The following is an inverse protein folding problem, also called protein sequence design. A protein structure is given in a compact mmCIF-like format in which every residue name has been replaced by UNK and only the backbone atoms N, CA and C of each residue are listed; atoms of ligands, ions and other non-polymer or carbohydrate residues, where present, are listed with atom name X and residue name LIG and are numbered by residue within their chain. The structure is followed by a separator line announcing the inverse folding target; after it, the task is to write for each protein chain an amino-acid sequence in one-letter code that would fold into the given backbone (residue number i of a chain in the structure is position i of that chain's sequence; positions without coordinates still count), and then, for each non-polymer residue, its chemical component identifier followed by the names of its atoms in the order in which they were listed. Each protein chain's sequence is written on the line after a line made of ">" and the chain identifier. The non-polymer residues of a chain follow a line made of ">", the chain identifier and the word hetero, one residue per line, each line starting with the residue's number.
data_IF_259073752894
#
_entry.id   IF_259073752894
#
_cell.length_a   1.000
_cell.length_b   1.000
_cell.length_c   1.000
_cell.angle_alpha   90.00
_cell.angle_beta   90.00
_cell.angle_gamma   90.00
#
_symmetry.space_group_name_H-M   'P 1'
#
loop_
_entity.id
_entity.type
_entity.pdbx_description
1 polymer ?
#
# COMPACT_ATOMS: atom_id res chain seq x y z
N UNK A 1 1.08 10.56 -7.34
CA UNK A 1 1.34 10.79 -5.93
C UNK A 1 -0.49 11.20 -5.57
N UNK A 2 -1.23 12.13 -5.81
CA UNK A 2 -2.53 12.28 -5.37
C UNK A 2 -3.82 11.34 -5.44
N UNK A 3 -3.61 10.72 -6.79
CA UNK A 3 -4.34 9.85 -7.23
C UNK A 3 -4.36 8.06 -6.85
N UNK A 4 -2.99 8.24 -6.72
CA UNK A 4 -2.31 7.02 -5.88
C UNK A 4 -3.07 7.38 -4.36
N UNK A 5 -2.71 8.61 -3.68
CA UNK A 5 -3.45 8.29 -1.64
C UNK A 5 -4.90 8.24 -2.38
N UNK A 6 -5.45 9.05 -3.12
CA UNK A 6 -7.22 9.07 -3.13
C UNK A 6 -7.48 7.66 -3.22
N UNK A 7 -6.89 6.97 -4.43
CA UNK A 7 -7.66 5.28 -4.80
C UNK A 7 -7.25 4.53 -3.17
N UNK A 8 -6.06 4.36 -2.45
CA UNK A 8 -5.50 3.68 -1.47
C UNK A 8 -6.64 3.90 -0.09
N UNK A 9 -6.60 5.48 -0.28
CA UNK A 9 -7.26 6.03 1.14
C UNK A 9 -9.21 5.05 0.58
N UNK A 10 -9.46 5.31 -0.39
CA UNK A 10 -10.93 4.79 -0.65
C UNK A 10 -10.86 3.04 -0.69
N UNK A 11 -9.74 2.65 -0.90
CA UNK A 11 -9.85 0.84 -0.96
C UNK A 11 -9.35 0.86 0.66
N UNK A 12 -8.82 1.50 1.40
CA UNK A 12 -8.80 1.00 2.72
C UNK A 12 -10.19 1.28 3.29
N UNK A 13 -10.74 2.03 3.31
CA UNK A 13 -11.94 2.32 3.89
C UNK A 13 -13.10 0.95 3.37
N UNK A 14 -13.15 1.27 2.23
CA UNK A 14 -13.69 -0.13 1.72
C UNK A 14 -13.77 -1.38 2.61
N UNK A 15 -12.25 -1.04 2.63
CA UNK A 15 -11.88 -2.57 3.25
C UNK A 15 -12.39 -3.12 4.85
N UNK A 16 -11.94 -1.47 5.39
CA UNK A 16 -12.75 -1.32 6.62
C UNK A 16 -14.04 -1.27 6.84
N UNK A 17 -15.02 -0.84 6.12
CA UNK A 17 -16.09 -1.04 5.91
C UNK A 17 -16.46 -2.38 6.03
N UNK A 18 -16.41 -2.81 5.01
CA UNK A 18 -16.66 -4.52 4.69
C UNK A 18 -15.89 -5.60 5.80
N UNK A 19 -15.10 -5.33 6.28
CA UNK A 19 -14.46 -6.18 7.89
C UNK A 19 -15.43 -5.70 9.05
N UNK A 20 -15.43 -5.11 8.71
CA UNK A 20 -16.93 -4.63 10.19
C UNK A 20 -18.19 -4.80 10.23
N UNK A 21 -18.65 -4.19 8.88
CA UNK A 21 -20.68 -5.12 8.25
C UNK A 21 -20.74 -5.75 7.16
N UNK A 22 -19.95 -6.40 7.02
CA UNK A 22 -20.28 -7.99 5.99
C UNK A 22 -19.13 -8.79 6.38
N UNK A 23 -19.60 -9.66 7.41
CA UNK A 23 -18.82 -10.84 8.03
C UNK A 23 -17.95 -11.77 6.67
N UNK A 24 -18.34 -11.13 5.55
CA UNK A 24 -17.86 -11.69 3.86
C UNK A 24 -15.97 -11.54 4.05
N UNK A 25 -15.09 -12.36 5.24
CA UNK A 25 -13.88 -12.74 4.95
C UNK A 25 -12.89 -13.10 4.12
N UNK A 26 -14.07 -13.33 2.69
CA UNK A 26 -13.59 -13.59 1.25
C UNK A 26 -13.66 -12.48 0.72
N UNK A 27 -14.43 -11.55 0.81
CA UNK A 27 -14.44 -10.30 0.13
C UNK A 27 -13.43 -9.22 0.56
N UNK A 28 -13.25 -9.25 1.91
CA UNK A 28 -12.31 -8.47 2.50
C UNK A 28 -10.81 -8.94 2.47
N UNK A 29 -10.65 -10.05 1.90
CA UNK A 29 -9.53 -10.61 1.81
C UNK A 29 -9.30 -9.99 -0.05
N UNK A 30 -10.04 -10.21 -0.68
CA UNK A 30 -10.27 -10.29 -2.10
C UNK A 30 -9.73 -8.22 -2.18
N UNK A 31 -9.81 -7.58 -1.33
CA UNK A 31 -9.92 -6.27 -1.22
C UNK A 31 -8.80 -5.68 -0.86
N UNK A 32 -8.13 -6.55 0.07
CA UNK A 32 -6.69 -6.78 0.57
C UNK A 32 -5.71 -6.74 -0.83
N UNK A 33 -5.79 -8.13 -1.31
CA UNK A 33 -5.45 -8.37 -2.47
C UNK A 33 -5.53 -7.39 -3.43
N UNK A 34 -6.58 -7.03 -4.11
CA UNK A 34 -6.57 -5.48 -5.09
C UNK A 34 -5.99 -4.06 -4.19
N UNK A 35 -6.12 -3.83 -3.14
CA UNK A 35 -5.18 -2.80 -2.63
C UNK A 35 -3.27 -3.24 -2.49
N UNK A 36 -3.31 -4.38 -2.33
CA UNK A 36 -1.56 -4.67 -2.66
C UNK A 36 -1.04 -4.91 -3.93
N UNK A 37 -2.12 -5.15 -5.16
CA UNK A 37 -1.46 -5.51 -6.43
C UNK A 37 -1.49 -3.36 -6.80
N UNK A 38 -2.71 -2.85 -6.43
CA UNK A 38 -2.55 -1.07 -6.03
C UNK A 38 -1.12 -0.80 -6.14
N UNK A 39 -0.58 -0.47 -4.82
CA UNK A 39 0.77 -0.38 -4.02
C UNK A 39 1.76 -0.54 -4.81
N UNK A 40 2.09 -2.00 -5.47
CA UNK A 40 2.97 -2.75 -5.47
C UNK A 40 2.78 -1.42 -6.94
N UNK A 41 1.75 -1.73 -8.04
CA UNK A 41 2.16 -1.56 -9.28
C UNK A 41 2.59 0.48 -9.35
N UNK A 42 2.05 0.92 -8.12
CA UNK A 42 2.47 2.24 -7.99
C UNK A 42 3.62 2.40 -7.26
N UNK A 43 4.53 1.55 -6.81
CA UNK A 43 5.55 1.73 -6.16
C UNK A 43 6.52 1.13 -7.39
N UNK A 44 6.25 0.59 -8.12
CA UNK A 44 6.65 0.36 -9.17
C UNK A 44 6.68 1.68 -10.45
N UNK A 45 5.66 1.78 -10.83
CA UNK A 45 5.48 3.31 -11.42
C UNK A 45 6.91 4.43 -10.91
N UNK A 46 6.31 4.42 -10.01
CA UNK A 46 7.64 5.18 -8.61
C UNK A 46 8.99 4.95 -9.53
N UNK A 47 9.14 4.08 -9.06
CA UNK A 47 10.37 3.42 -9.74
C UNK A 47 10.79 4.09 -10.70
N UNK A 48 10.29 3.53 -11.86
CA UNK A 48 10.61 3.39 -13.00
C UNK A 48 10.46 4.57 -13.58
N UNK A 49 9.58 5.27 -13.41
CA UNK A 49 9.55 7.03 -14.01
C UNK A 49 10.00 7.95 -13.54
N UNK A 50 10.01 8.01 -12.02
CA UNK A 50 10.24 9.32 -11.37
C UNK A 50 11.75 8.91 -10.45
N UNK A 51 12.53 7.39 -10.43
CA UNK A 51 13.62 6.89 -9.49
C UNK A 51 13.44 7.21 -8.11
N UNK A 52 12.55 7.01 -7.90
CA UNK A 52 12.05 7.71 -6.50
C UNK A 52 12.43 6.04 -5.44
N UNK A 53 13.97 6.14 -4.95
CA UNK A 53 14.84 5.17 -4.45
C UNK A 53 13.87 4.39 -3.41
N UNK A 54 13.29 5.19 -2.60
CA UNK A 54 13.15 5.04 -1.06
C UNK A 54 11.57 3.86 -1.62
N UNK A 55 10.96 3.86 -2.42
CA UNK A 55 10.03 2.92 -2.72
C UNK A 55 10.30 1.53 -3.22
N UNK A 56 12.14 1.52 -3.95
CA UNK A 56 12.60 0.23 -3.40
C UNK A 56 12.72 -0.51 -2.43
N UNK A 57 12.87 -0.34 -1.11
CA UNK A 57 12.80 -0.56 0.15
C UNK A 57 11.00 -1.14 0.23
N UNK A 58 10.30 -0.95 -0.03
CA UNK A 58 8.61 -1.37 0.13
C UNK A 58 8.47 -2.02 -0.93
N UNK A 59 9.24 -2.23 -2.01
CA UNK A 59 8.78 -2.77 -3.25
C UNK A 59 9.31 -4.41 -2.79
N UNK A 60 10.88 -4.27 -2.10
CA UNK A 60 11.61 -5.57 -1.97
C UNK A 60 10.82 -6.12 -0.52
N UNK A 61 10.42 -5.57 0.56
CA UNK A 61 9.71 -6.06 1.59
C UNK A 61 8.44 -6.67 1.30
N UNK A 62 7.16 -6.12 0.18
CA UNK A 62 6.13 -6.46 -0.01
C UNK A 62 6.35 -8.05 -0.80
N UNK A 63 7.67 -8.00 -1.73
CA UNK A 63 7.73 -9.35 -2.04
C UNK A 63 8.17 -10.26 -1.18
N UNK A 64 8.91 -9.63 -0.62
CA UNK A 64 9.42 -11.17 0.55
C UNK A 64 8.36 -11.38 1.68
N UNK A 65 7.20 -10.66 1.95
CA UNK A 65 6.02 -10.77 2.37
C UNK A 65 5.23 -11.48 1.57
N UNK A 66 5.35 -11.54 0.76
CA UNK A 66 3.77 -12.17 -0.18
C UNK A 66 4.32 -13.47 -0.54
N UNK A 67 6.13 -14.02 -0.46
CA UNK A 67 6.66 -15.16 -1.05
C UNK A 67 6.26 -15.98 0.49
N UNK A 68 6.73 -15.29 1.72
CA UNK A 68 7.18 -16.13 2.46
C UNK A 68 5.01 -16.47 3.43
N UNK A 69 4.27 -15.30 2.63
CA UNK A 69 2.73 -15.51 3.72
C UNK A 69 2.18 -16.63 3.52
N UNK A 70 2.22 -17.56 2.67
CA UNK A 70 1.95 -19.22 2.69
C UNK A 70 2.46 -20.17 3.59
N UNK A 71 3.81 -19.41 3.91
CA UNK A 71 4.10 -20.28 4.98
C UNK A 71 4.11 -19.93 6.59
N UNK A 72 3.90 -18.56 6.53
CA UNK A 72 3.28 -17.88 7.51
C UNK A 72 2.40 -18.15 8.07
N UNK A 73 1.23 -17.99 7.21
CA UNK A 73 -0.39 -18.64 7.32
C UNK A 73 -0.25 -20.00 8.17
N UNK A 74 -0.08 -21.07 7.71
CA UNK A 74 0.66 -22.22 8.08
C UNK A 74 1.23 -22.47 9.63
N UNK A 75 2.39 -21.44 9.85
CA UNK A 75 2.76 -21.38 11.23
C UNK A 75 1.87 -20.53 12.19
N UNK A 76 1.17 -19.62 11.54
CA UNK A 76 0.71 -18.50 13.20
C UNK A 76 -0.86 -18.29 12.47
N UNK A 77 -1.30 -18.68 11.85
CA UNK A 77 -2.50 -18.73 11.35
C UNK A 77 -3.20 -16.88 10.95
N UNK A 78 -4.30 -17.01 11.56
CA UNK A 78 -4.58 -15.20 11.30
C UNK A 78 -3.75 -14.43 11.46
N UNK A 79 -2.51 -14.53 12.60
CA UNK A 79 -1.48 -13.67 12.76
C UNK A 79 -1.10 -13.34 11.69
N UNK A 80 -0.74 -14.05 10.70
CA UNK A 80 0.02 -13.31 9.63
C UNK A 80 -0.29 -12.67 9.03
N UNK A 81 -1.67 -11.80 8.87
CA UNK A 81 -2.34 -10.40 8.45
C UNK A 81 -1.28 -9.78 9.19
N UNK A 82 -0.53 -9.62 10.27
CA UNK A 82 -0.08 -8.06 10.70
C UNK A 82 1.15 -7.79 9.91
N UNK A 83 1.83 -8.70 9.83
CA UNK A 83 2.69 -7.80 8.73
C UNK A 83 2.04 -7.30 7.39
N UNK A 84 1.01 -8.15 7.31
CA UNK A 84 0.71 -7.23 5.44
C UNK A 84 -0.13 -6.22 5.92
N UNK A 85 -0.80 -6.15 7.08
CA UNK A 85 -1.36 -4.93 7.34
C UNK A 85 -0.31 -3.83 7.74
N UNK A 86 0.78 -4.16 8.59
CA UNK A 86 1.87 -3.42 8.80
C UNK A 86 2.63 -2.30 7.29
N UNK A 87 2.92 -3.38 6.35
CA UNK A 87 3.29 -3.29 5.05
C UNK A 87 2.54 -2.31 4.20
N UNK A 88 1.11 -2.41 4.71
CA UNK A 88 -0.11 -1.80 3.78
C UNK A 88 -0.05 -0.22 4.29
N UNK A 89 0.04 -0.67 5.49
CA UNK A 89 0.01 1.11 6.23
C UNK A 89 1.17 1.98 6.00
N UNK A 90 2.32 1.41 6.21
CA UNK A 90 3.64 1.86 5.84
C UNK A 90 4.10 2.72 3.81
N UNK A 91 3.15 1.82 3.33
CA UNK A 91 2.81 2.56 1.59
C UNK A 91 2.30 3.75 1.84
N UNK A 92 0.97 3.29 2.67
CA UNK A 92 0.34 4.93 2.71
C UNK A 92 0.63 5.86 3.78
N UNK A 93 1.17 5.40 4.57
CA UNK A 93 1.66 6.75 5.47
C UNK A 93 3.09 7.17 4.44
N UNK A 94 3.92 6.69 4.02
CA UNK A 94 5.03 7.09 2.93
C UNK A 94 3.93 8.21 2.01
N UNK A 95 3.33 7.64 1.16
CA UNK A 95 2.27 8.10 0.02
C UNK A 95 1.35 9.67 0.72
N UNK A 96 1.03 9.76 2.09
CA UNK A 96 0.87 10.70 2.51
C UNK A 96 2.08 12.06 2.31
N UNK A 97 3.02 11.07 3.66
CA UNK A 97 3.79 12.56 3.62
C UNK A 97 4.75 13.38 2.15
N UNK A 98 4.73 12.17 0.89
CA UNK A 98 5.41 12.37 -0.28
C UNK A 98 4.36 13.52 -0.91
N UNK A 99 3.04 13.14 -0.77
CA UNK A 99 1.93 14.02 -1.06
C UNK A 99 1.87 15.59 -0.40
N UNK A 100 2.11 15.04 0.67
CA UNK A 100 2.71 16.85 1.77
C UNK A 100 3.78 17.23 1.02
N UNK A 101 4.71 16.76 0.98
CA UNK A 101 5.48 17.40 0.87
C UNK A 101 6.23 18.16 -0.69
N UNK A 102 4.77 17.62 -1.76
CA UNK A 102 4.76 18.11 -2.70
C UNK A 102 3.86 19.67 -2.82
N UNK A 103 2.90 19.11 -1.88
CA UNK A 103 2.07 20.24 -1.99
C UNK A 103 2.58 21.66 -1.33
N UNK A 104 3.72 21.52 -0.03
CA UNK A 104 4.25 22.21 0.52
C UNK A 104 5.49 22.80 -0.20
N UNK A 105 5.69 22.34 -1.17
CA UNK A 105 6.86 22.75 -2.19
C UNK A 105 6.28 24.56 -2.63
N UNK A 106 7.18 25.58 -2.55
CA UNK A 106 7.00 26.74 -3.20
C UNK A 106 6.63 26.85 -4.92
N UNK A 107 5.58 27.06 -5.56
CA UNK A 107 5.58 27.02 -6.89
C UNK A 107 6.61 27.43 -8.07
N UNK A 108 7.29 28.10 -7.58
CA UNK A 108 8.60 28.15 -8.44
C UNK A 108 9.62 26.78 -8.93
N UNK A 109 9.43 26.06 -8.47
CA UNK A 109 10.19 24.76 -8.80
C UNK A 109 9.49 24.00 -10.25
N UNK A 110 7.83 24.86 -10.35
CA UNK A 110 7.92 24.52 -11.89
C UNK A 110 7.71 25.44 -12.94
N UNK A 111 9.17 26.45 -12.68
CA UNK A 111 9.41 27.53 -13.86
C UNK A 111 10.48 26.84 -14.41
N UNK A 112 10.93 25.51 -14.48
CA UNK A 112 12.06 24.40 -15.04
C UNK A 112 11.30 23.26 -15.53
#
# INVERSE_FOLDING_TARGET
>A
MKIDLLGQAILIVAIVLLALLASGQALTNAMLVVLGVWQLASAAHLIYVYRHIKRLNYFKTAIILAVSLPIWIKLVGPFAYFPVAGVVVWYFVQTVFDTIKVYNRPRSFWDL
#
